data_IF_808095761994
#
_entry.id   IF_808095761994
#
_cell.length_a   1.000
_cell.length_b   1.000
_cell.length_c   1.000
_cell.angle_alpha   90.00
_cell.angle_beta   90.00
_cell.angle_gamma   90.00
#
_symmetry.space_group_name_H-M   'P 1'
#
loop_
_entity.id
_entity.type
_entity.pdbx_description
1 polymer ?
#
# COMPACT_ATOMS: atom_id res chain seq x y z
N UNK A 1 -20.73 12.22 -19.25
CA UNK A 1 -18.93 12.12 -18.97
C UNK A 1 -18.89 11.34 -17.30
N UNK A 2 -18.47 10.67 -17.14
CA UNK A 2 -17.53 9.95 -15.80
C UNK A 2 -16.66 10.70 -15.47
N UNK A 3 -16.62 10.60 -14.06
CA UNK A 3 -15.49 10.78 -13.16
C UNK A 3 -14.97 9.82 -12.64
N UNK A 4 -14.07 9.07 -13.01
CA UNK A 4 -13.34 7.98 -12.16
C UNK A 4 -11.91 8.75 -11.23
N UNK A 5 -12.28 8.21 -9.92
CA UNK A 5 -11.89 8.42 -8.87
C UNK A 5 -10.79 7.04 -8.66
N UNK A 6 -9.41 7.40 -8.07
CA UNK A 6 -8.55 6.23 -8.41
C UNK A 6 -7.92 6.44 -6.99
N UNK A 7 -7.67 5.69 -6.20
CA UNK A 7 -7.41 5.57 -4.86
C UNK A 7 -6.11 4.36 -5.19
N UNK A 8 -4.83 4.53 -4.60
CA UNK A 8 -4.21 3.21 -4.50
C UNK A 8 -2.71 3.62 -3.79
N UNK A 9 -2.05 2.56 -2.93
CA UNK A 9 -1.20 3.01 -2.39
C UNK A 9 -0.14 2.32 -2.58
N UNK A 10 1.19 3.07 -2.65
CA UNK A 10 2.37 2.09 -2.76
C UNK A 10 3.13 2.12 -1.35
N UNK A 11 3.55 1.16 -1.06
CA UNK A 11 4.03 0.88 -0.05
C UNK A 11 5.94 0.13 -0.35
N UNK A 12 6.88 0.72 1.06
CA UNK A 12 8.30 0.18 0.87
C UNK A 12 8.54 -0.32 1.83
N UNK A 13 8.26 -1.44 2.03
CA UNK A 13 8.36 -2.56 3.24
C UNK A 13 10.36 -2.85 3.35
N UNK A 14 10.28 -2.50 4.90
CA UNK A 14 11.89 -2.77 5.34
C UNK A 14 12.03 -3.78 6.35
N UNK A 15 12.69 -4.34 6.49
CA UNK A 15 12.91 -5.13 7.89
C UNK A 15 11.60 -5.06 9.00
N UNK A 16 12.21 -4.05 9.56
CA UNK A 16 11.58 -3.95 10.85
C UNK A 16 10.09 -2.39 10.38
N UNK A 17 10.01 -1.62 9.54
CA UNK A 17 9.07 -1.05 9.40
C UNK A 17 8.64 -0.89 7.79
N UNK A 18 7.47 -0.54 7.19
CA UNK A 18 7.07 0.23 5.93
C UNK A 18 6.56 1.49 6.08
N UNK A 19 6.45 2.15 4.89
CA UNK A 19 6.11 3.53 4.79
C UNK A 19 5.16 3.32 3.41
N UNK A 20 3.80 3.69 3.87
CA UNK A 20 3.04 3.79 2.78
C UNK A 20 2.68 5.23 2.48
N UNK A 21 2.11 4.90 1.12
CA UNK A 21 2.00 6.05 0.45
C UNK A 21 0.26 6.39 -0.19
N UNK A 22 -0.79 6.70 0.40
CA UNK A 22 -2.07 6.66 -0.33
C UNK A 22 -2.27 7.62 -1.42
N UNK A 23 -2.38 7.87 -2.72
CA UNK A 23 -2.43 8.85 -3.38
C UNK A 23 -4.27 8.28 -3.84
N UNK A 24 -4.62 9.53 -3.81
CA UNK A 24 -5.92 9.86 -4.19
C UNK A 24 -6.50 10.64 -5.73
N UNK A 25 -6.76 9.60 -6.73
CA UNK A 25 -6.63 11.04 -7.76
C UNK A 25 -8.42 11.65 -8.06
N UNK A 26 -8.49 12.83 -8.10
CA UNK A 26 -10.07 12.96 -8.83
C UNK A 26 -9.77 13.48 -10.04
N UNK A 27 -10.90 13.45 -10.87
CA UNK A 27 -10.81 13.88 -12.28
C UNK A 27 -10.50 15.12 -12.19
N UNK A 28 -9.46 15.65 -12.79
CA UNK A 28 -8.83 17.16 -13.17
C UNK A 28 -8.75 17.97 -12.20
N UNK A 29 -8.46 17.33 -10.68
CA UNK A 29 -7.92 18.16 -9.47
C UNK A 29 -6.53 17.53 -9.04
N UNK A 30 -6.02 18.02 -8.34
CA UNK A 30 -4.47 17.46 -7.59
C UNK A 30 -4.34 16.28 -7.33
N UNK A 31 -4.03 15.77 -7.14
CA UNK A 31 -4.43 14.22 -6.49
C UNK A 31 -3.55 14.64 -4.73
N UNK A 32 -3.99 13.77 -3.84
CA UNK A 32 -3.69 14.17 -2.59
C UNK A 32 -3.12 12.73 -2.09
N UNK A 33 -2.38 13.25 -1.02
CA UNK A 33 -1.31 12.57 -0.86
C UNK A 33 -1.62 12.07 0.62
N UNK A 34 -1.34 10.54 1.36
CA UNK A 34 -0.99 10.68 2.35
C UNK A 34 -0.36 9.16 2.94
N UNK A 35 0.83 9.88 3.56
CA UNK A 35 2.07 9.11 4.09
C UNK A 35 1.94 8.71 5.43
N UNK A 36 2.32 7.43 5.39
CA UNK A 36 2.35 7.15 7.04
C UNK A 36 3.27 5.66 7.08
N UNK A 37 4.02 5.98 8.46
CA UNK A 37 5.05 4.72 8.86
C UNK A 37 4.37 4.00 9.57
N UNK A 38 4.31 2.07 9.24
CA UNK A 38 4.18 1.20 10.59
C UNK A 38 5.34 0.56 10.65
N UNK A 39 4.96 -0.03 11.52
CA UNK A 39 6.12 -0.53 12.21
C UNK A 39 5.61 -2.38 11.22
N UNK A 40 6.33 -3.38 11.20
CA UNK A 40 5.80 -4.96 10.72
C UNK A 40 5.47 -6.16 11.67
N UNK A 41 5.33 -5.61 12.80
CA UNK A 41 4.81 -6.30 13.97
C UNK A 41 3.09 -7.03 13.26
N UNK A 42 2.62 -7.58 13.68
CA UNK A 42 0.96 -8.19 13.15
C UNK A 42 0.20 -6.77 13.40
N UNK A 43 0.04 -6.87 14.67
CA UNK A 43 -1.22 -5.88 15.00
C UNK A 43 -0.73 -4.15 14.38
N UNK A 44 0.72 -3.68 13.95
CA UNK A 44 0.49 -2.63 12.99
C UNK A 44 0.30 -2.94 11.56
N UNK A 45 0.57 -4.31 11.08
CA UNK A 45 0.08 -3.97 9.99
C UNK A 45 -1.33 -4.39 9.88
N UNK A 46 -1.99 -4.74 10.56
CA UNK A 46 -3.16 -4.56 10.99
C UNK A 46 -4.03 -3.21 10.88
N UNK A 47 -3.16 -2.81 11.73
CA UNK A 47 -3.74 -1.06 11.77
C UNK A 47 -3.64 -0.61 10.54
N UNK A 48 -2.24 -0.37 9.51
CA UNK A 48 -2.52 -0.18 7.91
C UNK A 48 -3.45 -0.63 7.25
N UNK A 49 -4.01 -2.38 7.43
CA UNK A 49 -5.04 -2.73 6.79
C UNK A 49 -6.24 -1.87 7.19
N UNK A 50 -6.42 -1.62 7.85
CA UNK A 50 -7.68 -0.69 8.62
C UNK A 50 -7.58 0.36 8.08
N UNK A 51 -6.72 0.87 7.92
CA UNK A 51 -5.92 2.30 7.61
C UNK A 51 -6.55 2.74 6.09
N UNK A 52 -6.09 1.47 5.19
CA UNK A 52 -6.04 1.36 4.09
C UNK A 52 -8.18 0.93 3.87
N UNK A 53 -8.25 0.44 4.27
CA UNK A 53 -9.70 -0.04 4.35
C UNK A 53 -10.59 1.72 4.79
N UNK A 54 -10.10 2.16 5.69
CA UNK A 54 -10.82 3.31 5.91
C UNK A 54 -10.77 4.41 4.59
N UNK A 55 -9.87 4.53 4.10
CA UNK A 55 -9.67 5.34 2.71
C UNK A 55 -10.12 5.04 1.32
N UNK A 56 -10.57 3.77 1.85
CA UNK A 56 -11.56 3.16 0.63
C UNK A 56 -10.25 2.79 -0.39
N UNK A 57 -9.38 2.06 -0.01
CA UNK A 57 -8.19 1.80 -0.80
C UNK A 57 -7.79 0.61 -1.13
N UNK A 58 -7.76 -0.46 -2.24
CA UNK A 58 -7.76 -1.50 -1.88
C UNK A 58 -6.78 -2.23 -3.03
N UNK A 59 -6.07 -1.13 -3.40
CA UNK A 59 -5.00 -1.62 -4.43
C UNK A 59 -3.64 -0.93 -3.65
N UNK A 60 -2.67 -1.85 -3.55
CA UNK A 60 -1.41 -1.58 -2.96
C UNK A 60 -0.34 -2.24 -4.50
N UNK A 61 0.62 -1.15 -4.20
CA UNK A 61 1.55 -1.90 -5.04
C UNK A 61 2.83 -2.07 -4.06
N UNK A 62 3.52 -2.92 -3.97
CA UNK A 62 4.74 -3.41 -2.24
C UNK A 62 5.92 -3.54 -3.22
N UNK A 63 6.88 -2.36 -3.16
CA UNK A 63 8.34 -3.41 -3.21
C UNK A 63 8.56 -3.55 -1.51
N UNK A 64 10.05 -3.95 -1.64
CA UNK A 64 10.63 -4.86 -0.58
C UNK A 64 12.32 -4.81 -0.78
N UNK A 65 13.13 -4.93 0.17
CA UNK A 65 14.73 -5.09 0.10
C UNK A 65 14.58 -6.52 0.19
N UNK A 66 13.62 -7.50 0.41
CA UNK A 66 14.04 -8.74 0.89
C UNK A 66 12.71 -9.62 0.87
N UNK A 67 12.62 -10.28 1.12
CA UNK A 67 11.22 -11.19 1.62
C UNK A 67 10.24 -10.69 2.88
N UNK A 68 10.72 -9.07 3.05
CA UNK A 68 10.15 -8.55 4.39
C UNK A 68 8.80 -8.69 4.18
N UNK A 69 7.77 -8.43 2.68
CA UNK A 69 6.64 -8.15 1.88
C UNK A 69 5.72 -9.64 2.47
N UNK A 70 6.52 -10.13 2.48
CA UNK A 70 5.83 -11.55 2.58
C UNK A 70 4.33 -11.77 3.88
N UNK A 71 5.15 -11.27 5.09
CA UNK A 71 3.83 -11.05 6.19
C UNK A 71 3.21 -10.68 6.00
N UNK A 72 3.53 -8.93 5.44
CA UNK A 72 2.40 -8.53 4.91
C UNK A 72 1.49 -8.48 4.27
N UNK A 73 2.08 -8.64 3.07
CA UNK A 73 0.79 -9.79 1.95
C UNK A 73 0.14 -10.51 2.70
N UNK A 74 0.48 -11.37 2.94
CA UNK A 74 -0.57 -12.94 3.67
C UNK A 74 -1.53 -11.80 4.82
N UNK A 75 -1.40 -10.63 5.48
CA UNK A 75 -2.19 -10.54 6.36
C UNK A 75 -3.40 -9.31 5.27
N UNK A 76 -2.85 -8.80 3.72
CA UNK A 76 -3.78 -8.10 3.14
C UNK A 76 -4.41 -8.92 2.64
N UNK A 77 -3.78 -9.75 1.93
CA UNK A 77 -4.48 -10.18 0.28
C UNK A 77 -5.89 -10.61 0.37
N UNK A 78 -6.32 -10.77 1.45
CA UNK A 78 -7.71 -11.90 1.77
C UNK A 78 -9.10 -10.44 1.54
N UNK A 79 -8.49 -8.94 1.26
CA UNK A 79 -9.37 -7.79 1.39
C UNK A 79 -8.63 -6.75 0.37
N UNK A 80 -7.40 -6.74 0.26
CA UNK A 80 -6.54 -5.57 -0.84
C UNK A 80 -6.31 -6.30 -1.61
N UNK A 81 -5.89 -5.99 -2.79
CA UNK A 81 -4.97 -6.13 -3.97
C UNK A 81 -4.09 -5.66 -3.95
N UNK A 82 -2.68 -6.89 -3.60
CA UNK A 82 -1.62 -6.47 -3.78
C UNK A 82 -0.54 -6.86 -4.58
N UNK A 83 -0.22 -5.85 -5.72
CA UNK A 83 0.87 -6.38 -6.63
C UNK A 83 2.42 -6.05 -5.88
N UNK A 84 2.84 -6.88 -6.33
CA UNK A 84 4.53 -7.36 -5.61
C UNK A 84 5.48 -6.61 -6.75
N UNK A 85 6.08 -5.73 -6.42
CA UNK A 85 7.01 -4.83 -7.26
C UNK A 85 8.88 -5.22 -6.94
N UNK A 86 9.34 -5.94 -7.58
CA UNK A 86 10.73 -6.66 -7.32
C UNK A 86 12.01 -5.38 -8.50
N UNK A 87 12.43 -4.44 -7.72
CA UNK A 87 13.39 -4.15 -9.20
C UNK A 87 14.40 -5.14 -9.26
N UNK A 88 14.56 -5.71 -9.06
CA UNK A 88 15.57 -6.70 -9.22
C UNK A 88 15.60 -7.67 -10.28
N UNK A 89 14.76 -7.90 -10.58
CA UNK A 89 13.75 -8.36 -11.76
C UNK A 89 13.52 -7.49 -13.22
N UNK A 90 14.09 -6.25 -13.17
CA UNK A 90 13.39 -5.79 -13.83
C UNK A 90 15.13 -4.99 -14.29
N UNK A 91 14.83 -5.62 -15.57
CA UNK A 91 16.69 -5.49 -16.37
C UNK A 91 16.43 -4.29 -17.23
#
# INVERSE_FOLDING_TARGET
MKVTYQTCCGVDVHKSFLVATIVKTTGGIEPSYQKKRFSTFNNSILEFKQWLLDNDCRDVCMESTGKYWVPVFNLLEDEINVTIANPKWVK
#
